data_IF_963811438713
#
_entry.id   IF_963811438713
#
_cell.length_a   1.000
_cell.length_b   1.000
_cell.length_c   1.000
_cell.angle_alpha   90.00
_cell.angle_beta   90.00
_cell.angle_gamma   90.00
#
_symmetry.space_group_name_H-M   'P 1'
#
loop_
_entity.id
_entity.type
_entity.pdbx_description
1 polymer ?
#
# COMPACT_ATOMS: atom_id res chain seq x y z
N UNK A 1 23.39 31.54 -39.95
CA UNK A 1 22.23 31.62 -38.71
C UNK A 1 21.44 30.78 -38.54
N UNK A 2 21.93 29.28 -38.03
CA UNK A 2 21.07 28.47 -37.61
C UNK A 2 22.11 27.86 -36.30
N UNK A 3 21.34 28.44 -35.21
CA UNK A 3 21.72 28.22 -33.75
C UNK A 3 20.47 28.44 -32.54
N UNK A 4 19.69 28.00 -33.25
CA UNK A 4 18.45 28.15 -32.48
C UNK A 4 17.82 26.80 -32.88
N UNK A 5 18.22 25.33 -32.55
CA UNK A 5 17.30 24.41 -32.49
C UNK A 5 18.37 23.32 -31.79
N UNK A 6 18.68 23.02 -30.79
CA UNK A 6 19.15 22.22 -29.75
C UNK A 6 19.36 22.74 -28.71
N UNK A 7 18.07 23.21 -27.70
CA UNK A 7 18.07 23.55 -26.26
C UNK A 7 16.72 22.75 -25.89
N UNK A 8 15.97 21.81 -26.45
CA UNK A 8 15.06 20.85 -26.07
C UNK A 8 15.91 19.07 -26.16
N UNK A 9 16.51 18.86 -25.52
CA UNK A 9 17.15 17.87 -24.50
C UNK A 9 17.60 18.30 -23.35
N UNK A 10 16.48 18.44 -22.33
CA UNK A 10 16.98 18.60 -21.15
C UNK A 10 16.41 18.09 -20.43
N UNK A 11 17.00 16.34 -19.97
CA UNK A 11 16.34 15.45 -19.06
C UNK A 11 15.14 15.35 -18.69
N UNK A 12 14.17 14.53 -19.31
CA UNK A 12 12.79 14.03 -18.67
C UNK A 12 13.62 12.71 -18.33
N UNK A 13 14.53 12.73 -16.86
CA UNK A 13 14.73 11.69 -15.97
C UNK A 13 13.48 11.64 -14.35
N UNK A 14 12.58 11.61 -15.06
CA UNK A 14 11.57 11.31 -14.16
C UNK A 14 11.70 10.08 -13.71
N UNK A 15 12.43 9.68 -13.18
CA UNK A 15 12.19 8.28 -12.22
C UNK A 15 11.13 8.15 -12.22
N UNK A 16 10.23 7.38 -13.07
CA UNK A 16 9.04 6.19 -12.71
C UNK A 16 9.55 5.27 -12.22
N UNK A 17 9.48 5.40 -10.72
CA UNK A 17 9.87 4.24 -9.37
C UNK A 17 8.77 4.00 -9.21
N UNK A 18 8.06 2.84 -10.57
CA UNK A 18 6.93 2.01 -9.95
C UNK A 18 6.97 1.28 -9.13
N UNK A 19 6.66 0.76 -7.72
CA UNK A 19 6.71 0.17 -7.02
C UNK A 19 5.64 -0.90 -7.70
N UNK A 20 5.82 -1.82 -8.22
CA UNK A 20 5.87 -2.68 -9.08
C UNK A 20 6.15 -4.38 -7.56
N UNK A 21 4.84 -4.89 -7.54
CA UNK A 21 5.10 -6.25 -6.83
C UNK A 21 4.61 -6.84 -7.20
N UNK A 22 4.92 -8.20 -7.59
CA UNK A 22 4.67 -9.60 -8.19
C UNK A 22 3.94 -10.69 -6.79
N UNK A 23 2.50 -9.87 -7.50
CA UNK A 23 1.52 -10.12 -5.97
C UNK A 23 0.87 -11.96 -6.55
N UNK A 24 0.84 -12.47 -4.96
CA UNK A 24 0.38 -13.72 -5.19
C UNK A 24 -1.48 -13.95 -6.17
N UNK A 25 -1.09 -15.22 -7.09
CA UNK A 25 -1.91 -15.39 -7.57
C UNK A 25 -2.68 -16.62 -7.77
N UNK A 26 -1.59 -17.64 -6.80
CA UNK A 26 -2.27 -19.08 -7.03
C UNK A 26 -1.63 -19.14 -5.51
N UNK A 27 -0.39 -19.62 -5.09
CA UNK A 27 -0.49 -20.74 -4.20
C UNK A 27 0.85 -19.88 -3.45
N UNK A 28 1.48 -20.09 -2.29
CA UNK A 28 2.30 -19.51 -1.62
C UNK A 28 3.17 -21.01 -0.87
N UNK A 29 4.20 -20.79 -0.75
CA UNK A 29 5.00 -21.96 0.08
C UNK A 29 6.01 -21.31 1.51
N UNK A 30 5.72 -22.16 2.47
CA UNK A 30 6.51 -21.58 3.57
C UNK A 30 7.32 -22.52 4.55
N UNK A 31 8.45 -22.38 4.48
CA UNK A 31 9.60 -23.49 5.11
C UNK A 31 9.99 -23.14 6.14
N UNK A 32 9.53 -24.12 6.86
CA UNK A 32 9.79 -24.60 8.26
C UNK A 32 11.03 -24.40 8.51
N UNK A 33 12.08 -24.63 8.00
CA UNK A 33 13.66 -24.73 8.73
C UNK A 33 14.03 -22.84 8.19
N UNK A 34 13.91 -22.06 7.43
CA UNK A 34 14.30 -20.66 6.46
C UNK A 34 13.68 -20.02 7.45
N UNK A 35 12.34 -20.86 7.74
CA UNK A 35 11.30 -19.16 8.16
C UNK A 35 10.69 -18.32 6.88
N UNK A 36 11.30 -18.67 5.78
CA UNK A 36 10.96 -17.91 4.90
C UNK A 36 9.64 -18.15 3.30
N UNK A 37 8.87 -17.67 3.43
CA UNK A 37 7.86 -17.62 2.38
C UNK A 37 8.64 -17.73 0.93
N UNK A 38 8.02 -18.32 0.17
CA UNK A 38 8.17 -18.14 -1.63
C UNK A 38 7.04 -18.70 -2.41
N UNK A 39 6.84 -18.05 -3.58
CA UNK A 39 5.88 -18.77 -4.34
C UNK A 39 6.32 -19.82 -5.41
N UNK A 40 7.31 -20.04 -5.03
CA UNK A 40 7.47 -21.43 -6.10
C UNK A 40 8.25 -22.80 -4.37
N UNK A 41 7.55 -24.07 -4.70
CA UNK A 41 8.45 -24.80 -3.48
C UNK A 41 9.24 -24.78 -3.48
N UNK A 42 10.50 -24.77 -2.31
CA UNK A 42 11.73 -24.80 -2.37
C UNK A 42 12.26 -26.39 -1.92
N UNK A 43 11.41 -27.19 -0.88
CA UNK A 43 11.69 -28.41 -0.59
C UNK A 43 10.06 -29.62 0.03
N UNK A 44 10.35 -30.41 -0.72
CA UNK A 44 9.27 -30.91 -0.35
C UNK A 44 8.50 -31.10 0.64
N UNK A 45 9.09 -30.55 1.76
CA UNK A 45 8.22 -30.08 3.24
C UNK A 45 7.90 -28.72 3.42
N UNK A 46 7.97 -27.70 2.45
CA UNK A 46 7.48 -26.55 2.60
C UNK A 46 5.79 -26.77 2.36
N UNK A 47 5.41 -26.09 3.53
CA UNK A 47 3.95 -25.79 3.60
C UNK A 47 3.49 -25.37 2.44
N UNK A 48 2.87 -26.00 2.06
CA UNK A 48 2.03 -25.55 0.33
C UNK A 48 0.43 -24.74 1.08
N UNK A 49 0.67 -23.08 0.79
CA UNK A 49 -1.04 -22.64 0.91
C UNK A 49 -1.60 -22.32 -0.28
N UNK A 50 -2.82 -22.54 -0.77
CA UNK A 50 -3.68 -22.04 -1.75
C UNK A 50 -4.45 -20.73 -1.36
N UNK A 51 -4.08 -20.16 -2.72
CA UNK A 51 -4.86 -18.66 -2.90
C UNK A 51 -5.99 -19.05 -2.80
N UNK A 52 -7.06 -18.16 -2.57
CA UNK A 52 -8.07 -17.79 -2.99
C UNK A 52 -8.80 -16.23 -2.61
N UNK A 53 -9.26 -15.53 -3.64
CA UNK A 53 -10.05 -14.56 -3.18
C UNK A 53 -11.67 -14.49 -3.35
N UNK A 54 -11.96 -14.25 -2.35
CA UNK A 54 -13.45 -13.73 -2.23
C UNK A 54 -14.00 -12.14 -2.70
N UNK A 55 -14.59 -12.70 -3.64
CA UNK A 55 -15.45 -11.39 -4.85
C UNK A 55 -16.28 -10.68 -3.61
N UNK A 56 -17.00 -11.47 -2.92
CA UNK A 56 -18.24 -11.05 -2.67
C UNK A 56 -17.87 -10.57 -0.68
N UNK A 57 -16.59 -11.05 -0.54
CA UNK A 57 -16.35 -10.43 1.06
C UNK A 57 -15.53 -8.79 1.33
N UNK A 58 -15.66 -8.23 -0.27
CA UNK A 58 -14.94 -6.55 -0.36
C UNK A 58 -13.37 -7.29 -0.63
N UNK A 59 -12.96 -8.55 -1.62
CA UNK A 59 -11.95 -8.70 -1.60
C UNK A 59 -11.01 -9.21 -0.75
N UNK A 60 -10.86 -9.73 0.42
CA UNK A 60 -9.75 -10.34 1.36
C UNK A 60 -9.27 -11.48 0.57
N UNK A 61 -8.60 -12.13 0.78
CA UNK A 61 -7.56 -13.27 0.79
C UNK A 61 -8.15 -14.13 1.62
N UNK A 62 -7.84 -15.59 1.09
CA UNK A 62 -7.54 -16.33 1.94
C UNK A 62 -7.32 -17.68 1.52
N UNK A 63 -6.38 -18.31 2.10
CA UNK A 63 -5.01 -19.25 2.02
C UNK A 63 -5.59 -20.60 2.85
N UNK A 64 -5.30 -21.63 2.36
CA UNK A 64 -5.91 -22.83 2.94
C UNK A 64 -4.90 -24.12 2.49
N UNK A 65 -4.86 -24.69 3.31
CA UNK A 65 -4.53 -25.86 3.31
C UNK A 65 -4.53 -26.74 2.32
N UNK A 66 -3.03 -27.80 1.87
CA UNK A 66 -3.96 -29.32 1.01
C UNK A 66 -4.80 -29.58 1.67
N UNK A 67 -5.32 -29.64 2.67
CA UNK A 67 -6.52 -30.35 3.09
C UNK A 67 -8.22 -29.81 3.02
N UNK A 68 -7.99 -28.05 2.54
CA UNK A 68 -8.88 -27.33 2.48
C UNK A 68 -9.15 -26.70 3.75
N UNK A 69 -8.68 -26.71 4.44
CA UNK A 69 -8.51 -26.01 5.61
C UNK A 69 -8.36 -24.55 5.68
N UNK A 70 -9.19 -23.36 6.15
CA UNK A 70 -8.28 -21.92 6.10
C UNK A 70 -6.93 -21.39 6.82
N UNK A 71 -6.02 -21.42 6.53
CA UNK A 71 -4.85 -21.11 7.46
C UNK A 71 -4.93 -19.87 7.64
N UNK A 72 -5.00 -18.81 6.36
CA UNK A 72 -4.88 -17.13 6.62
C UNK A 72 -6.06 -16.62 6.69
N UNK A 73 -6.54 -15.81 6.94
CA UNK A 73 -7.40 -15.13 6.33
C UNK A 73 -8.94 -15.23 6.59
N UNK A 74 -9.64 -13.97 6.53
CA UNK A 74 -9.63 -12.79 5.62
C UNK A 74 -8.73 -11.64 6.77
N UNK A 75 -7.67 -11.28 6.18
CA UNK A 75 -7.14 -9.77 7.40
C UNK A 75 -6.48 -9.14 5.69
N UNK A 76 -5.98 -9.34 4.60
CA UNK A 76 -5.52 -8.67 3.75
C UNK A 76 -6.50 -8.67 2.33
N UNK A 77 -6.34 -8.23 0.93
CA UNK A 77 -6.87 -8.11 0.25
C UNK A 77 -5.66 -8.51 -1.07
N UNK A 78 -4.52 -8.34 -0.85
CA UNK A 78 -3.65 -8.59 -1.71
C UNK A 78 -2.51 -9.10 -0.61
N UNK A 79 -1.45 -9.82 -1.31
CA UNK A 79 -0.46 -10.26 -0.77
C UNK A 79 0.84 -10.71 -2.02
N UNK A 80 2.43 -9.82 -1.64
CA UNK A 80 3.63 -10.42 -2.33
C UNK A 80 4.71 -10.40 -1.52
N UNK A 81 5.58 -11.38 -1.68
CA UNK A 81 6.33 -12.05 -1.33
C UNK A 81 8.01 -10.71 -1.49
N UNK A 82 8.40 -10.86 -0.42
CA UNK A 82 9.55 -9.52 -0.32
C UNK A 82 10.88 -10.08 0.47
N UNK A 83 12.01 -10.29 0.06
CA UNK A 83 12.85 -10.93 0.89
C UNK A 83 12.55 -12.47 2.31
N UNK A 84 11.58 -13.05 1.54
CA UNK A 84 10.97 -14.07 1.86
C UNK A 84 9.75 -13.78 3.13
N UNK A 85 9.38 -12.48 2.88
CA UNK A 85 8.36 -12.01 4.24
C UNK A 85 7.30 -12.49 3.31
N UNK A 86 5.96 -13.03 2.94
CA UNK A 86 4.46 -12.95 3.05
C UNK A 86 3.62 -11.48 3.40
N UNK A 87 3.86 -10.62 2.79
CA UNK A 87 3.72 -9.12 3.00
C UNK A 87 1.72 -8.79 2.62
N UNK A 88 1.02 -8.64 3.28
CA UNK A 88 -0.10 -8.78 2.99
C UNK A 88 -0.53 -7.17 3.27
N UNK A 89 -1.68 -6.68 1.78
CA UNK A 89 -1.95 -5.42 2.18
C UNK A 89 -3.38 -5.28 2.74
N UNK A 90 -3.49 -4.88 3.55
CA UNK A 90 -4.96 -4.65 4.29
C UNK A 90 -5.72 -2.92 3.69
N UNK A 91 -6.23 -3.01 1.93
CA UNK A 91 -6.43 -1.40 2.49
C UNK A 91 -7.89 -1.08 3.09
N UNK A 92 -8.70 -2.17 4.05
CA UNK A 92 -10.20 -1.54 4.62
C UNK A 92 -9.34 -1.03 5.84
N UNK A 93 -8.14 -1.17 6.32
CA UNK A 93 -7.48 -0.76 7.21
C UNK A 93 -6.54 0.44 6.89
N UNK A 94 -5.78 0.57 5.70
CA UNK A 94 -5.18 0.91 5.54
C UNK A 94 -3.48 0.66 6.00
N UNK A 95 -3.53 -1.19 6.20
CA UNK A 95 -2.15 -1.52 6.70
C UNK A 95 -1.54 -2.20 5.86
N UNK A 96 -0.16 -1.93 6.33
CA UNK A 96 0.78 -3.59 5.74
C UNK A 96 1.18 -4.68 6.87
N UNK A 97 0.66 -6.03 6.44
CA UNK A 97 1.21 -6.92 7.81
C UNK A 97 1.74 -7.79 6.91
N UNK A 98 3.02 -8.39 7.79
CA UNK A 98 3.36 -9.93 7.47
C UNK A 98 3.05 -10.41 8.09
N UNK A 99 2.90 -11.72 7.51
CA UNK A 99 2.40 -12.99 7.81
C UNK A 99 3.64 -14.40 8.11
N UNK A 100 3.26 -14.95 9.81
CA UNK A 100 4.67 -15.52 10.26
C UNK A 100 3.84 -17.04 10.80
N UNK A 101 4.30 -17.82 10.72
CA UNK A 101 4.21 -19.05 11.50
C UNK A 101 4.94 -19.09 12.65
N UNK A 102 3.64 -19.43 13.87
CA UNK A 102 4.14 -19.55 15.39
C UNK A 102 3.09 -20.91 16.31
N UNK A 103 3.81 -21.73 16.41
CA UNK A 103 3.48 -22.60 17.15
C UNK A 103 2.23 -23.67 16.38
N UNK A 104 2.54 -24.08 15.68
CA UNK A 104 0.97 -25.00 14.65
C UNK A 104 0.33 -23.45 13.73
N UNK A 105 0.15 -22.66 13.73
CA UNK A 105 -0.21 -21.89 13.24
C UNK A 105 0.26 -20.55 12.22
N UNK A 106 -0.53 -20.09 10.93
CA UNK A 106 0.04 -18.68 10.55
C UNK A 106 -0.91 -17.94 11.43
N UNK A 107 0.06 -17.00 11.38
CA UNK A 107 -0.14 -15.33 12.04
C UNK A 107 0.28 -14.58 11.52
N UNK A 108 -0.17 -12.99 11.54
CA UNK A 108 -0.13 -11.86 11.12
C UNK A 108 0.51 -11.28 12.33
N UNK A 109 1.08 -9.71 12.02
CA UNK A 109 1.41 -8.63 12.43
C UNK A 109 1.81 -7.61 11.73
N UNK A 110 1.36 -6.16 11.93
CA UNK A 110 1.73 -5.06 11.57
C UNK A 110 2.83 -4.89 11.23
N UNK A 111 3.25 -4.71 10.23
CA UNK A 111 4.66 -4.34 9.50
C UNK A 111 5.35 -3.28 10.18
N UNK A 112 6.27 -3.63 10.29
CA UNK A 112 7.24 -2.35 11.24
C UNK A 112 8.02 -1.17 10.14
N UNK A 113 7.43 0.18 10.55
CA UNK A 113 8.31 1.48 9.93
C UNK A 113 9.16 1.29 8.64
N UNK A 114 10.47 1.21 9.72
CA UNK A 114 11.76 0.40 9.36
C UNK A 114 11.62 -0.10 7.70
N UNK A 115 10.91 -1.60 7.74
CA UNK A 115 10.51 -2.25 6.92
C UNK A 115 9.49 -1.53 5.68
N UNK A 116 8.44 -0.90 5.87
CA UNK A 116 8.39 -0.29 4.78
C UNK A 116 8.90 1.13 4.37
N UNK A 117 9.85 2.15 4.89
CA UNK A 117 10.38 2.32 4.36
C UNK A 117 11.54 2.02 2.98
N UNK A 118 11.65 1.09 3.28
CA UNK A 118 12.49 -0.39 2.25
C UNK A 118 11.90 -0.85 1.27
N UNK A 119 10.52 -1.01 1.51
CA UNK A 119 9.81 -1.21 0.63
C UNK A 119 9.33 0.12 -0.11
N UNK A 120 9.67 0.99 -0.08
CA UNK A 120 8.81 2.46 -0.37
C UNK A 120 9.85 3.62 -0.13
N UNK A 121 10.97 3.54 -0.71
CA UNK A 121 12.39 4.39 -0.36
C UNK A 121 12.16 5.52 -0.34
N UNK A 122 11.41 6.37 -1.43
CA UNK A 122 11.08 7.42 -2.33
C UNK A 122 9.26 8.06 -1.32
N UNK A 123 8.89 7.69 -1.02
CA UNK A 123 7.13 7.43 -0.92
C UNK A 123 7.46 8.34 0.66
N UNK A 124 6.17 9.41 0.69
CA UNK A 124 6.06 10.23 2.15
C UNK A 124 5.18 9.40 2.97
N UNK A 125 5.51 8.59 3.74
CA UNK A 125 4.79 8.18 5.32
C UNK A 125 4.13 8.95 5.48
N UNK A 126 2.55 8.99 5.60
CA UNK A 126 2.09 9.88 6.81
C UNK A 126 1.02 8.67 7.31
N UNK A 127 1.33 8.92 8.93
CA UNK A 127 0.05 8.50 9.36
C UNK A 127 -1.61 9.18 9.17
N UNK A 128 -2.19 8.02 10.03
CA UNK A 128 -3.71 9.07 10.57
C UNK A 128 -3.64 10.14 11.31
N UNK A 129 -3.05 9.46 12.75
CA UNK A 129 -3.12 10.39 13.70
C UNK A 129 -2.25 11.73 13.62
N UNK A 130 -1.59 12.32 12.74
CA UNK A 130 -1.23 13.46 11.72
C UNK A 130 -2.25 14.28 11.67
N UNK A 131 -3.54 13.94 11.33
CA UNK A 131 -4.83 14.77 10.70
C UNK A 131 -5.21 14.96 11.97
N UNK A 132 -5.39 16.95 12.50
CA UNK A 132 -5.71 17.39 13.27
C UNK A 132 -7.46 17.68 12.44
N UNK A 133 -8.08 17.68 13.64
CA UNK A 133 -10.02 18.14 12.96
C UNK A 133 -10.03 17.21 11.29
N UNK A 134 -9.25 16.21 10.96
CA UNK A 134 -9.42 15.31 10.10
C UNK A 134 -8.96 16.03 8.58
N UNK A 135 -7.73 17.17 9.14
CA UNK A 135 -7.36 17.57 7.79
C UNK A 135 -5.66 17.56 8.05
N UNK A 136 -5.35 17.56 7.08
CA UNK A 136 -3.61 18.01 6.87
C UNK A 136 -3.41 18.76 5.64
N UNK A 137 -2.36 19.04 5.58
CA UNK A 137 -1.39 20.04 4.64
C UNK A 137 -0.26 19.20 4.09
N UNK A 138 -0.34 19.11 3.13
CA UNK A 138 1.06 18.60 2.39
C UNK A 138 1.26 20.04 1.67
N UNK A 139 3.13 19.64 1.36
CA UNK A 139 3.53 20.33 0.29
C UNK A 139 4.45 19.56 -0.96
N UNK A 140 4.13 20.16 -2.04
CA UNK A 140 4.78 19.24 -3.59
C UNK A 140 5.36 20.56 -4.22
N UNK A 141 6.20 20.10 -4.76
CA UNK A 141 7.00 21.21 -5.99
C UNK A 141 5.85 21.51 -6.83
N UNK A 142 6.03 22.36 -8.12
CA UNK A 142 5.52 22.64 -8.82
C UNK A 142 6.05 21.87 -10.01
N UNK A 143 4.67 21.56 -10.81
CA UNK A 143 5.31 20.40 -12.04
C UNK A 143 5.86 18.78 -11.73
N UNK A 144 6.36 18.66 -10.51
CA UNK A 144 6.36 17.67 -9.86
C UNK A 144 5.27 16.59 -9.10
N UNK A 145 4.93 15.05 -9.30
CA UNK A 145 4.46 14.53 -8.77
C UNK A 145 5.04 13.99 -7.55
N UNK A 146 4.39 13.71 -6.35
CA UNK A 146 4.34 13.48 -5.33
C UNK A 146 3.70 12.31 -4.60
N UNK A 147 4.09 11.36 -4.29
CA UNK A 147 3.36 9.66 -4.05
C UNK A 147 3.52 9.94 -2.60
N UNK A 148 2.51 9.25 -1.42
CA UNK A 148 2.21 9.37 -0.30
C UNK A 148 1.55 7.85 0.14
N UNK A 149 2.17 7.13 1.18
CA UNK A 149 1.59 5.98 1.70
C UNK A 149 0.89 6.51 2.70
N UNK A 150 -0.39 6.61 3.25
CA UNK A 150 -0.74 6.55 4.22
C UNK A 150 -1.14 5.37 4.95
N UNK A 151 -0.77 5.46 6.12
CA UNK A 151 -1.06 4.14 7.05
C UNK A 151 -1.88 4.51 8.89
N UNK A 152 -2.77 3.62 8.81
CA UNK A 152 -3.78 3.84 10.05
C UNK A 152 -2.94 3.36 11.10
N UNK A 153 -2.36 4.35 11.90
CA UNK A 153 -1.71 4.06 13.15
C UNK A 153 -3.13 4.21 14.71
N UNK A 154 -4.66 4.43 14.34
CA UNK A 154 -5.29 4.24 15.16
C UNK A 154 -6.09 3.54 15.22
N UNK A 155 -6.96 3.40 15.56
CA UNK A 155 -8.24 2.28 15.85
C UNK A 155 -9.15 2.38 14.69
N UNK A 156 -9.95 3.53 14.11
CA UNK A 156 -10.41 3.89 13.00
C UNK A 156 -10.63 2.26 11.99
N UNK A 157 -11.57 2.15 11.17
CA UNK A 157 -11.72 1.34 10.05
C UNK A 157 -12.31 2.17 9.07
N UNK A 158 -11.65 2.43 7.74
CA UNK A 158 -11.58 3.32 6.33
C UNK A 158 -12.08 1.90 5.74
N UNK A 159 -12.68 0.57 5.93
CA UNK A 159 -13.35 0.43 5.09
C UNK A 159 -14.20 0.56 3.76
N UNK A 160 -13.93 0.26 2.75
CA UNK A 160 -14.51 1.48 1.46
C UNK A 160 -14.67 2.88 1.75
N UNK A 161 -13.70 3.32 2.08
CA UNK A 161 -13.35 4.68 1.81
C UNK A 161 -12.61 4.86 0.09
N UNK A 162 -12.70 5.59 0.08
CA UNK A 162 -12.12 6.28 -1.45
C UNK A 162 -12.03 7.32 -1.03
N UNK A 163 -11.23 8.05 -2.21
CA UNK A 163 -10.18 9.31 -2.27
C UNK A 163 -10.83 9.91 -3.66
N UNK A 164 -11.19 11.25 -3.50
CA UNK A 164 -11.35 12.15 -4.46
C UNK A 164 -10.41 13.39 -4.68
N UNK A 165 -10.10 13.71 -6.18
CA UNK A 165 -10.22 13.16 -6.89
C UNK A 165 -10.22 11.94 -7.22
N UNK A 166 -10.82 11.02 -8.47
CA UNK A 166 -10.48 9.80 -8.87
C UNK A 166 -9.04 9.28 -9.24
N UNK A 167 -9.15 8.05 -9.40
CA UNK A 167 -7.73 7.52 -10.03
C UNK A 167 -6.67 8.30 -9.68
N UNK A 168 -6.35 8.49 -8.07
CA UNK A 168 -5.20 8.92 -7.30
C UNK A 168 -4.11 8.08 -6.45
N UNK A 169 -5.69 7.19 -6.13
CA UNK A 169 -5.07 5.85 -5.46
C UNK A 169 -4.21 4.81 -6.47
N UNK A 170 -3.39 4.03 -6.03
CA UNK A 170 -2.66 2.81 -6.64
C UNK A 170 -3.97 1.81 -7.18
N UNK A 171 -3.77 0.98 -8.00
CA UNK A 171 -4.71 0.01 -8.25
C UNK A 171 -4.91 -1.86 -7.01
N UNK A 172 -3.65 -1.58 -6.30
CA UNK A 172 -3.36 -2.66 -5.23
C UNK A 172 -3.59 -2.08 -3.76
N UNK A 173 -3.18 -1.00 -3.73
CA UNK A 173 -2.67 -0.31 -2.23
C UNK A 173 -3.61 1.27 -2.34
N UNK A 174 -4.71 0.86 -1.47
CA UNK A 174 -5.74 1.91 -1.43
C UNK A 174 -4.98 3.00 -0.45
N UNK A 175 -4.09 2.97 0.12
CA UNK A 175 -3.74 3.69 0.67
C UNK A 175 -1.98 4.24 0.29
N UNK A 176 -1.77 4.10 -0.95
CA UNK A 176 -0.67 4.87 -1.86
C UNK A 176 -1.45 5.80 -3.04
N UNK A 177 -1.40 6.93 -2.79
CA UNK A 177 -1.92 7.85 -3.54
C UNK A 177 -0.71 8.71 -4.63
N UNK A 178 -0.87 9.01 -5.93
CA UNK A 178 -0.19 9.89 -6.62
C UNK A 178 -0.60 11.23 -6.69
N UNK A 179 -0.05 12.01 -5.78
CA UNK A 179 -0.35 13.59 -5.65
C UNK A 179 -0.20 14.79 -6.95
N UNK A 180 -0.77 14.86 -8.13
CA UNK A 180 0.14 15.59 -9.45
C UNK A 180 -0.52 17.07 -9.32
N UNK A 181 -1.64 17.26 -8.67
CA UNK A 181 -2.16 18.90 -8.89
C UNK A 181 -2.26 19.45 -7.36
N UNK A 182 -2.22 20.54 -6.83
CA UNK A 182 -2.70 21.05 -6.02
C UNK A 182 -4.18 21.19 -5.83
N UNK A 183 -4.30 21.58 -4.75
CA UNK A 183 -5.58 21.50 -4.01
C UNK A 183 -6.29 20.67 -3.14
N UNK A 184 -7.22 20.16 -3.11
CA UNK A 184 -7.98 19.16 -1.97
C UNK A 184 -8.17 17.76 -2.29
N UNK A 185 -7.91 17.06 -1.38
CA UNK A 185 -8.36 15.11 -2.07
C UNK A 185 -8.93 15.13 -0.38
N UNK A 186 -9.76 14.29 -0.79
CA UNK A 186 -10.83 13.74 0.31
C UNK A 186 -11.13 12.49 0.57
N UNK A 187 -10.89 11.77 1.11
CA UNK A 187 -10.79 10.59 1.82
C UNK A 187 -12.21 10.09 2.46
N UNK A 188 -13.12 9.70 1.77
CA UNK A 188 -14.48 9.49 2.71
C UNK A 188 -15.34 8.37 2.22
N UNK A 189 -16.24 7.63 3.11
CA UNK A 189 -16.82 6.47 3.03
C UNK A 189 -18.22 6.78 2.12
N UNK A 190 -17.90 6.19 0.88
CA UNK A 190 -19.48 6.53 -0.23
C UNK A 190 -19.05 8.24 -0.36
N UNK A 191 -18.92 9.21 0.08
CA UNK A 191 -18.95 10.38 -0.15
C UNK A 191 -19.11 11.38 0.78
N UNK A 192 -19.88 10.12 2.03
CA UNK A 192 -20.04 10.65 3.61
C UNK A 192 -19.21 11.63 4.39
N UNK A 193 -19.57 12.41 4.76
CA UNK A 193 -18.62 13.39 5.77
C UNK A 193 -19.31 13.96 7.39
N UNK A 194 -20.07 12.88 8.34
CA UNK A 194 -20.59 12.60 8.95
C UNK A 194 -19.94 11.94 10.69
N UNK A 195 -20.45 12.26 11.22
CA UNK A 195 -19.66 11.70 13.02
C UNK A 195 -19.77 10.18 12.87
N UNK A 196 -20.13 9.57 11.84
CA UNK A 196 -19.96 7.90 12.03
C UNK A 196 -19.18 7.63 11.09
N UNK A 197 -18.94 8.79 9.83
CA UNK A 197 -17.98 8.35 9.05
C UNK A 197 -17.05 9.67 8.64
N UNK A 198 -16.43 10.59 9.31
CA UNK A 198 -15.38 11.73 9.04
C UNK A 198 -14.91 11.49 7.83
N UNK A 199 -14.85 12.65 6.87
CA UNK A 199 -14.51 12.33 5.87
C UNK A 199 -12.44 12.73 6.13
N UNK A 200 -11.74 12.40 6.05
CA UNK A 200 -10.47 13.04 5.83
C UNK A 200 -9.88 14.10 4.71
N UNK A 201 -9.32 14.99 4.91
CA UNK A 201 -8.85 15.63 3.85
C UNK A 201 -7.54 16.54 3.80
N UNK A 202 -6.95 16.19 2.85
CA UNK A 202 -5.89 16.67 2.16
C UNK A 202 -5.40 17.87 1.68
N UNK A 203 -4.73 19.03 2.22
CA UNK A 203 -4.72 20.18 1.17
C UNK A 203 -3.42 19.80 0.96
N UNK A 204 -2.70 20.04 -0.46
CA UNK A 204 -2.14 19.92 -1.12
C UNK A 204 -1.50 21.46 -1.68
N UNK A 205 -0.77 22.03 -1.10
CA UNK A 205 -0.05 23.39 -1.31
C UNK A 205 0.97 23.31 -1.80
N UNK A 206 1.51 23.96 -2.54
CA UNK A 206 3.19 24.93 -3.61
C UNK A 206 4.24 24.72 -2.53
N UNK A 207 5.02 24.08 -2.27
CA UNK A 207 6.05 24.11 -1.31
C UNK A 207 6.72 25.64 -1.67
N UNK A 208 6.72 26.47 -0.93
CA UNK A 208 7.43 27.75 -0.88
C UNK A 208 9.34 27.41 -1.47
N UNK A 209 9.13 28.11 -2.35
CA UNK A 209 10.74 27.39 -3.00
C UNK A 209 11.87 27.90 -1.83
N UNK A 210 12.74 27.21 -1.07
CA UNK A 210 13.75 28.03 -0.31
C UNK A 210 14.77 28.32 -1.60
N UNK A 211 14.69 29.48 -1.99
CA UNK A 211 15.27 30.45 -2.64
C UNK A 211 16.68 30.42 -1.46
N UNK A 212 18.20 29.69 -1.40
CA UNK A 212 19.18 29.86 -1.23
C UNK A 212 19.83 30.21 -2.44
#
# INVERSE_FOLDING_TARGET
MKKIFLTLIILISASLSANSFDFVENSVYYNLQTQKWSAKRTTPKDIKLIYKMYSTSGGYSEYYNNRGKLAIGPFSNREFIDDGNLIGIDNGNLKLIKYYYDNGYFRNSILDEGYIGKLFPEIEIIKLSKFVNNEITIYKKPLEQKKILILNDTKNNYYKYTFKPANIEDKDITGLITVSKFGKIVFSHYGDDNEFFPALKIHVKRSKNETK
#
